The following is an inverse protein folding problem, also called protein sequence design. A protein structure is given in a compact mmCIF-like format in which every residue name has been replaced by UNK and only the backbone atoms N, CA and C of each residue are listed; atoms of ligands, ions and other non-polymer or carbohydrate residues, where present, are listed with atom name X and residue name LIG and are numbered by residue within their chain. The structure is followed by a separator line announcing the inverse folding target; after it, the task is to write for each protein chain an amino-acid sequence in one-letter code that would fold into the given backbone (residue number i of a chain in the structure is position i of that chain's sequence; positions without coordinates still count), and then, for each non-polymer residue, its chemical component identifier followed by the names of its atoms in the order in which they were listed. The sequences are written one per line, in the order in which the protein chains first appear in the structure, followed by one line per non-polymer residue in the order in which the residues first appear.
data_IF_368204567402
#
_entry.id   IF_368204567402
#
_cell.length_a   1.000
_cell.length_b   1.000
_cell.length_c   1.000
_cell.angle_alpha   90.00
_cell.angle_beta   90.00
_cell.angle_gamma   90.00
#
_symmetry.space_group_name_H-M   'P 1'
#
loop_
_entity.id
_entity.type
_entity.pdbx_description
1 polymer ?
#
# COMPACT_ATOMS: atom_id res chain seq x y z
N UNK A 1 1.08 -26.38 -2.81
CA UNK A 1 2.38 -25.16 -3.30
C UNK A 1 1.48 -23.67 -3.19
N UNK A 2 1.48 -23.23 -1.86
CA UNK A 2 0.96 -21.71 -1.79
C UNK A 2 1.77 -20.97 -2.97
N UNK A 3 1.05 -20.22 -3.93
CA UNK A 3 1.33 -19.39 -5.13
C UNK A 3 0.80 -18.09 -4.25
N UNK A 4 2.34 -17.35 -4.22
CA UNK A 4 2.83 -16.26 -3.81
C UNK A 4 1.35 -15.35 -4.48
N UNK A 5 0.82 -14.71 -3.94
CA UNK A 5 -0.26 -13.68 -4.48
C UNK A 5 -0.40 -12.27 -3.63
N UNK A 6 -0.75 -11.50 -4.83
CA UNK A 6 -1.14 -10.59 -3.99
C UNK A 6 -2.43 -10.43 -3.53
N UNK A 7 -2.83 -9.87 -2.21
CA UNK A 7 -4.07 -10.08 -1.75
C UNK A 7 -4.68 -8.24 -2.29
N UNK A 8 -6.56 -9.08 -2.63
CA UNK A 8 -7.40 -7.01 -2.40
C UNK A 8 -8.03 -7.62 -1.13
N UNK A 9 -8.50 -6.31 -0.24
CA UNK A 9 -9.38 -7.03 0.26
C UNK A 9 -10.77 -6.01 0.05
N UNK A 10 -11.90 -6.49 -0.03
CA UNK A 10 -13.17 -6.73 -1.27
C UNK A 10 -14.24 -6.37 -0.25
N UNK A 11 -14.68 -5.08 -0.20
CA UNK A 11 -16.25 -4.97 0.42
C UNK A 11 -17.03 -4.23 -0.82
N UNK A 12 -17.21 -4.79 -2.04
CA UNK A 12 -18.34 -4.34 -2.65
C UNK A 12 -18.54 -2.67 -3.21
N UNK A 13 -17.43 -1.82 -2.00
CA UNK A 13 -18.06 -0.34 -2.21
C UNK A 13 -17.09 0.02 -3.36
N UNK A 14 -17.41 1.32 -3.96
CA UNK A 14 -16.53 1.67 -5.33
C UNK A 14 -15.27 1.89 -5.15
N UNK A 15 -14.30 2.23 -3.99
CA UNK A 15 -13.27 2.45 -3.72
C UNK A 15 -12.34 0.81 -3.58
N UNK A 16 -13.33 0.20 -3.08
CA UNK A 16 -12.47 -1.67 -2.87
C UNK A 16 -12.61 -2.16 -4.71
N UNK A 17 -13.55 -1.67 -5.52
CA UNK A 17 -13.30 -2.44 -6.39
C UNK A 17 -12.23 -1.64 -8.07
N UNK A 18 -12.17 -0.23 -7.23
CA UNK A 18 -10.93 0.23 -7.79
C UNK A 18 -9.63 -0.33 -7.04
N UNK A 19 -9.88 -0.41 -6.04
CA UNK A 19 -8.25 -1.93 -5.54
C UNK A 19 -8.63 -3.06 -5.95
N UNK A 20 -9.06 -3.28 -6.63
CA UNK A 20 -9.49 -4.71 -7.37
C UNK A 20 -8.68 -4.66 -8.73
N UNK A 21 -8.86 -3.51 -9.20
CA UNK A 21 -8.26 -2.86 -10.32
C UNK A 21 -6.85 -2.56 -10.61
N UNK A 22 -6.24 -1.53 -9.39
CA UNK A 22 -5.02 -1.63 -8.82
C UNK A 22 -4.23 -3.13 -8.84
N UNK A 23 -4.79 -3.38 -7.93
CA UNK A 23 -4.08 -5.26 -7.35
C UNK A 23 -3.73 -5.98 -8.27
N UNK A 24 -5.09 -6.13 -9.58
CA UNK A 24 -4.73 -7.08 -10.70
C UNK A 24 -3.99 -6.40 -11.58
N UNK A 25 -3.40 -5.43 -11.71
CA UNK A 25 -2.15 -4.52 -12.87
C UNK A 25 -0.88 -4.77 -11.79
N UNK A 26 -1.17 -4.73 -10.05
CA UNK A 26 0.26 -4.97 -9.56
C UNK A 26 0.92 -6.63 -9.20
N UNK A 27 -0.39 -7.72 -9.46
CA UNK A 27 0.03 -8.48 -9.29
C UNK A 27 0.37 -9.48 -10.76
N UNK A 28 0.03 -8.75 -11.25
CA UNK A 28 0.51 -8.83 -13.06
C UNK A 28 1.72 -8.27 -13.63
N UNK A 29 2.01 -7.05 -12.98
CA UNK A 29 3.60 -6.54 -13.02
C UNK A 29 4.52 -7.29 -12.28
N UNK A 30 3.97 -8.03 -10.86
CA UNK A 30 4.85 -9.07 -10.17
C UNK A 30 4.48 -10.40 -10.72
N UNK A 31 4.20 -10.67 -11.69
CA UNK A 31 4.17 -12.44 -12.14
C UNK A 31 3.42 -12.75 -11.21
N UNK A 32 2.10 -12.65 -10.08
CA UNK A 32 2.18 -13.12 -9.15
C UNK A 32 0.52 -13.62 -9.35
N UNK A 33 -0.25 -14.54 -8.89
CA UNK A 33 -1.50 -14.32 -8.85
C UNK A 33 -2.05 -13.36 -7.87
N UNK A 34 -3.25 -13.23 -7.91
CA UNK A 34 -4.61 -12.11 -6.72
C UNK A 34 -5.30 -12.98 -6.32
N UNK A 35 -5.47 -12.85 -4.97
CA UNK A 35 -6.28 -13.06 -3.85
C UNK A 35 -7.58 -12.17 -3.86
N UNK A 36 -8.55 -12.22 -3.99
CA UNK A 36 -9.72 -11.62 -3.20
C UNK A 36 -10.10 -12.18 -1.97
N UNK A 37 -10.20 -11.17 -1.27
CA UNK A 37 -10.63 -11.88 0.07
C UNK A 37 -11.84 -10.44 0.75
N UNK A 38 -12.91 -11.27 1.33
CA UNK A 38 -13.77 -10.42 1.86
C UNK A 38 -13.76 -10.93 3.37
N UNK A 39 -13.71 -9.71 4.37
CA UNK A 39 -14.51 -10.13 5.74
C UNK A 39 -15.11 -10.12 6.59
N UNK A 40 -15.96 -11.07 7.03
CA UNK A 40 -17.12 -11.03 7.50
C UNK A 40 -17.94 -11.63 8.52
N UNK A 41 -17.17 -11.04 10.19
CA UNK A 41 -18.01 -11.55 11.16
C UNK A 41 -19.26 -11.88 11.53
N UNK A 42 -20.13 -12.16 10.57
CA UNK A 42 -21.30 -13.13 10.80
C UNK A 42 -20.90 -14.20 10.56
N UNK A 43 -20.83 -14.34 9.08
CA UNK A 43 -19.70 -15.78 9.53
C UNK A 43 -19.23 -16.56 10.02
N UNK A 44 -18.92 -16.12 11.50
CA UNK A 44 -17.95 -16.74 12.56
C UNK A 44 -19.43 -16.95 13.65
N UNK A 45 -20.40 -16.47 13.64
CA UNK A 45 -21.71 -16.82 14.81
C UNK A 45 -22.31 -17.90 13.94
N UNK A 46 -22.60 -17.98 12.44
CA UNK A 46 -23.75 -18.56 11.80
C UNK A 46 -23.47 -20.36 11.91
N UNK A 47 -21.76 -20.47 12.16
CA UNK A 47 -22.27 -21.81 12.64
C UNK A 47 -21.94 -22.06 13.74
N UNK A 48 -23.12 -21.52 14.73
CA UNK A 48 -23.84 -22.06 15.94
C UNK A 48 -24.66 -21.45 16.37
N UNK A 49 -25.55 -20.47 15.74
CA UNK A 49 -26.85 -20.16 16.13
C UNK A 49 -27.69 -20.07 14.58
N UNK A 50 -29.21 -20.49 14.77
CA UNK A 50 -30.16 -20.13 14.15
C UNK A 50 -30.91 -19.09 14.56
N UNK A 51 -30.21 -17.68 13.45
CA UNK A 51 -30.99 -16.26 13.82
C UNK A 51 -31.74 -16.43 12.08
N UNK A 52 -32.92 -15.43 12.70
CA UNK A 52 -34.32 -15.42 12.11
C UNK A 52 -34.33 -14.52 10.81
N UNK A 53 -33.00 -14.41 9.99
CA UNK A 53 -32.12 -14.07 8.87
C UNK A 53 -32.15 -15.34 8.11
N UNK A 54 -32.36 -15.33 6.72
CA UNK A 54 -32.15 -16.56 5.82
C UNK A 54 -30.92 -16.92 5.65
N UNK A 55 -29.62 -17.35 6.29
CA UNK A 55 -28.00 -17.53 6.29
C UNK A 55 -27.75 -17.33 5.12
N UNK A 56 -29.02 -18.22 3.66
CA UNK A 56 -28.48 -18.32 2.23
C UNK A 56 -28.58 -17.29 1.16
N UNK A 57 -28.78 -15.97 1.83
CA UNK A 57 -28.90 -14.70 1.19
C UNK A 57 -27.89 -13.94 1.49
N UNK A 58 -27.46 -13.80 2.18
CA UNK A 58 -25.90 -13.25 2.68
C UNK A 58 -25.11 -14.20 2.12
N UNK A 59 -24.61 -15.35 2.26
CA UNK A 59 -23.91 -15.90 1.98
C UNK A 59 -23.78 -15.70 -0.01
N UNK A 60 -24.89 -15.91 -0.74
CA UNK A 60 -25.00 -15.38 -1.73
C UNK A 60 -24.58 -14.52 -2.08
N UNK A 61 -24.96 -13.05 -1.45
CA UNK A 61 -24.43 -11.98 -1.84
C UNK A 61 -23.10 -11.69 -1.47
N UNK A 62 -22.47 -12.09 -0.45
CA UNK A 62 -20.57 -12.59 -0.30
C UNK A 62 -20.19 -13.07 -1.71
N UNK A 63 -21.08 -14.52 -2.46
CA UNK A 63 -20.07 -14.70 -3.62
C UNK A 63 -19.99 -14.13 -4.68
N UNK A 64 -21.56 -13.32 -5.05
CA UNK A 64 -22.04 -12.21 -6.06
C UNK A 64 -21.07 -11.48 -6.29
N UNK A 65 -20.59 -10.83 -4.80
CA UNK A 65 -19.72 -9.55 -4.66
C UNK A 65 -18.16 -9.82 -5.21
N UNK A 66 -17.80 -11.05 -4.65
CA UNK A 66 -16.62 -11.70 -4.97
C UNK A 66 -16.30 -12.37 -6.30
N UNK A 67 -17.46 -12.91 -6.60
CA UNK A 67 -17.75 -13.09 -8.07
C UNK A 67 -17.35 -11.92 -9.03
N UNK A 68 -18.09 -10.99 -9.20
CA UNK A 68 -18.08 -9.37 -9.27
C UNK A 68 -16.66 -9.20 -9.51
N UNK A 69 -16.29 -9.22 -8.28
CA UNK A 69 -14.77 -8.77 -7.81
C UNK A 69 -14.01 -9.53 -9.03
N UNK A 70 -13.70 -10.91 -9.42
CA UNK A 70 -13.02 -11.39 -10.11
C UNK A 70 -13.10 -11.22 -11.25
N UNK A 71 -14.20 -11.19 -11.93
CA UNK A 71 -14.69 -11.30 -13.21
C UNK A 71 -14.10 -9.42 -14.06
N UNK A 72 -14.31 -8.73 -12.84
CA UNK A 72 -13.63 -7.33 -13.05
C UNK A 72 -12.01 -7.84 -12.99
N UNK A 73 -11.33 -8.45 -11.99
CA UNK A 73 -9.77 -8.23 -12.28
C UNK A 73 -9.52 -9.15 -13.60
N UNK A 74 -9.95 -10.53 -13.84
CA UNK A 74 -10.40 -10.97 -15.08
C UNK A 74 -10.37 -9.67 -16.54
N UNK A 75 -11.24 -9.26 -16.43
CA UNK A 75 -11.25 -8.29 -17.52
C UNK A 75 -10.32 -7.31 -17.74
N UNK A 76 -9.73 -7.08 -16.48
CA UNK A 76 -8.59 -5.95 -16.23
C UNK A 76 -7.46 -6.45 -16.45
N UNK A 77 -7.19 -7.72 -16.56
CA UNK A 77 -5.78 -8.49 -17.20
C UNK A 77 -6.30 -10.09 -17.08
N UNK A 78 -6.28 -10.39 -18.53
CA UNK A 78 -6.91 -11.73 -18.89
C UNK A 78 -5.73 -12.92 -18.73
N UNK A 79 -6.38 -14.05 -18.13
CA UNK A 79 -5.62 -15.22 -18.19
C UNK A 79 -4.55 -14.90 -16.40
N UNK A 80 -4.90 -13.81 -15.78
CA UNK A 80 -4.59 -13.57 -13.93
C UNK A 80 -4.60 -14.79 -13.12
N UNK A 81 -4.16 -15.34 -12.47
CA UNK A 81 -4.59 -16.39 -11.53
C UNK A 81 -4.95 -15.89 -10.52
N UNK A 82 -6.71 -16.44 -10.28
CA UNK A 82 -7.77 -15.58 -9.11
C UNK A 82 -7.95 -16.30 -8.17
N UNK A 83 -8.18 -15.86 -6.83
CA UNK A 83 -8.42 -17.05 -6.41
C UNK A 83 -9.70 -15.98 -5.09
N UNK A 84 -10.31 -16.23 -4.30
CA UNK A 84 -11.28 -15.50 -3.61
C UNK A 84 -11.53 -16.54 -2.78
N UNK A 85 -11.73 -15.77 -1.28
CA UNK A 85 -12.08 -16.32 0.06
C UNK A 85 -12.66 -15.11 0.69
N UNK A 86 -13.55 -16.01 1.72
CA UNK A 86 -14.44 -15.60 2.78
C UNK A 86 -13.84 -15.71 4.31
N UNK A 87 -13.12 -14.78 4.92
CA UNK A 87 -12.65 -14.65 5.92
C UNK A 87 -13.44 -14.76 7.08
N UNK A 88 -13.87 -15.28 7.90
CA UNK A 88 -14.86 -15.36 8.98
C UNK A 88 -14.48 -15.00 10.18
N UNK A 89 -14.04 -13.88 10.15
CA UNK A 89 -13.35 -13.03 11.50
C UNK A 89 -13.79 -11.47 11.48
N UNK A 90 -13.40 -10.63 12.24
CA UNK A 90 -13.68 -9.39 12.35
C UNK A 90 -12.41 -8.77 11.51
N UNK A 91 -12.83 -7.88 10.22
CA UNK A 91 -12.04 -7.47 9.33
C UNK A 91 -10.50 -6.73 9.40
N UNK A 92 -10.40 -6.28 10.82
CA UNK A 92 -8.88 -5.70 10.90
C UNK A 92 -7.80 -7.03 11.29
N UNK A 93 -8.67 -7.78 12.00
CA UNK A 93 -7.79 -9.31 12.53
C UNK A 93 -7.60 -10.04 11.51
N UNK A 94 -8.66 -10.20 10.49
CA UNK A 94 -8.75 -11.35 9.33
C UNK A 94 -7.32 -10.83 8.39
N UNK A 95 -7.70 -9.40 7.89
CA UNK A 95 -7.01 -9.14 7.40
C UNK A 95 -5.17 -9.18 7.05
N UNK A 96 -5.39 -8.68 8.63
CA UNK A 96 -3.90 -9.05 8.90
C UNK A 96 -3.40 -10.09 9.16
N UNK A 97 -3.98 -11.29 9.46
CA UNK A 97 -3.59 -12.44 10.04
C UNK A 97 -3.42 -13.35 8.41
N UNK A 98 -4.39 -12.45 7.43
CA UNK A 98 -4.10 -13.65 5.73
C UNK A 98 -3.17 -13.27 5.31
N UNK A 99 -1.79 -11.84 5.69
CA UNK A 99 -0.97 -11.52 5.08
C UNK A 99 0.27 -12.15 5.35
N UNK A 100 -0.16 -13.70 5.65
CA UNK A 100 1.20 -14.51 5.42
C UNK A 100 1.03 -16.15 4.86
N UNK A 101 1.52 -15.80 3.83
CA UNK A 101 2.92 -14.82 3.33
C UNK A 101 2.55 -14.39 1.81
N UNK A 102 1.59 -12.95 2.45
CA UNK A 102 1.36 -12.64 0.73
C UNK A 102 2.39 -11.23 1.04
N UNK A 103 2.86 -10.65 -0.14
CA UNK A 103 3.81 -9.76 -0.62
C UNK A 103 3.60 -8.25 -0.48
N UNK A 104 2.40 -8.37 -0.85
CA UNK A 104 1.40 -7.16 0.22
C UNK A 104 -0.04 -7.30 -0.02
N UNK A 105 -0.91 -6.12 0.57
CA UNK A 105 -2.29 -5.89 0.86
C UNK A 105 -2.70 -4.88 0.25
N UNK A 106 -3.78 -5.02 -0.79
CA UNK A 106 -4.59 -3.93 -1.23
C UNK A 106 -5.55 -3.21 -0.87
N UNK A 107 -6.60 -2.50 -0.49
CA UNK A 107 -7.98 -2.39 -0.18
C UNK A 107 -7.89 -0.69 -0.67
N UNK A 108 -9.31 -0.69 -0.87
CA UNK A 108 -9.93 1.07 -0.91
C UNK A 108 -10.18 1.84 0.20
N UNK A 109 -9.93 3.20 0.09
CA UNK A 109 -9.83 4.06 0.92
C UNK A 109 -11.14 3.87 1.81
N UNK A 110 -12.11 3.84 1.13
CA UNK A 110 -13.29 3.57 1.92
C UNK A 110 -14.12 2.42 2.16
N UNK A 111 -15.04 2.43 3.08
CA UNK A 111 -16.19 0.56 2.75
C UNK A 111 -17.52 1.19 2.83
N UNK A 112 -18.19 0.34 2.66
CA UNK A 112 -19.84 0.41 2.47
C UNK A 112 -19.94 1.24 3.67
N UNK A 113 -20.02 0.84 5.15
CA UNK A 113 -20.10 1.64 6.21
C UNK A 113 -19.87 3.13 6.52
N UNK A 114 -18.71 3.70 5.64
CA UNK A 114 -18.68 5.32 5.59
C UNK A 114 -19.50 6.33 5.49
N UNK A 115 -19.68 6.98 7.12
CA UNK A 115 -20.29 8.33 7.08
C UNK A 115 -20.04 9.04 5.72
N UNK A 116 -20.97 9.54 5.41
CA UNK A 116 -20.81 10.84 3.57
C UNK A 116 -19.92 11.74 4.71
N UNK A 117 -19.20 11.71 3.58
CA UNK A 117 -18.01 12.41 4.41
C UNK A 117 -16.86 12.02 5.28
N UNK A 118 -16.04 11.40 5.67
CA UNK A 118 -15.44 10.47 6.39
C UNK A 118 -14.06 9.92 4.89
N UNK A 119 -12.83 10.81 4.71
CA UNK A 119 -11.66 10.79 3.73
C UNK A 119 -11.24 9.25 3.45
N UNK A 120 -11.42 8.64 4.87
CA UNK A 120 -10.72 7.08 5.06
C UNK A 120 -11.21 6.16 6.17
N UNK A 121 -11.61 5.34 5.89
CA UNK A 121 -12.53 4.57 6.25
C UNK A 121 -11.63 3.89 7.88
N UNK A 122 -12.07 3.25 8.65
CA UNK A 122 -11.64 2.80 10.02
C UNK A 122 -11.04 1.78 9.52
N UNK A 123 -11.50 0.65 8.88
CA UNK A 123 -10.36 -0.51 8.58
C UNK A 123 -9.07 -0.47 7.99
N UNK A 124 -9.40 0.67 6.64
CA UNK A 124 -8.16 0.54 5.70
C UNK A 124 -7.03 1.44 6.88
N UNK A 125 -7.68 2.66 7.76
CA UNK A 125 -6.41 3.22 8.85
C UNK A 125 -5.80 2.36 9.65
N UNK A 126 -6.64 1.64 10.21
CA UNK A 126 -5.98 0.40 11.30
C UNK A 126 -5.39 -0.60 10.80
N UNK A 127 -5.65 -1.36 9.62
CA UNK A 127 -4.56 -2.06 8.90
C UNK A 127 -3.27 -1.57 8.32
N UNK A 128 -3.50 -0.53 7.65
CA UNK A 128 -2.31 0.14 6.97
C UNK A 128 -1.65 0.80 8.20
N UNK A 129 -1.51 0.83 9.07
CA UNK A 129 -1.18 1.08 10.50
C UNK A 129 -0.53 0.42 11.47
N UNK A 130 -1.28 -0.80 11.21
CA UNK A 130 -1.00 -2.20 12.37
C UNK A 130 -0.24 -3.13 11.37
N UNK A 131 -0.12 -3.41 9.97
CA UNK A 131 0.48 -4.23 9.27
C UNK A 131 1.64 -4.69 9.27
N UNK A 132 2.52 -5.65 9.62
CA UNK A 132 3.69 -5.45 8.99
C UNK A 132 4.75 -5.74 7.80
N UNK A 133 3.44 -5.77 7.28
CA UNK A 133 3.67 -6.30 5.42
C UNK A 133 3.18 -4.79 5.13
N UNK A 134 3.42 -4.25 3.56
CA UNK A 134 2.83 -3.66 2.56
C UNK A 134 1.57 -3.15 2.52
N UNK A 135 1.22 -2.47 2.64
CA UNK A 135 -0.39 -2.03 2.50
C UNK A 135 -0.57 -0.90 1.46
N UNK A 136 -1.26 -1.10 0.56
CA UNK A 136 -1.19 -0.03 -0.50
C UNK A 136 -2.70 -0.14 -0.01
N UNK A 137 -3.00 1.60 -0.07
CA UNK A 137 -4.50 2.42 -0.02
C UNK A 137 -5.25 2.98 -1.38
N UNK A 138 -5.75 2.35 -2.13
CA UNK A 138 -6.30 3.11 -3.08
C UNK A 138 -7.71 4.04 -3.19
N UNK A 139 -7.40 5.04 -3.64
CA UNK A 139 -8.47 5.93 -3.27
C UNK A 139 -9.21 6.39 -5.05
N UNK A 140 -10.52 6.87 -4.95
CA UNK A 140 -11.06 7.40 -6.52
C UNK A 140 -10.57 8.39 -6.43
N UNK A 141 -9.59 8.44 -7.46
CA UNK A 141 -8.22 9.64 -7.89
C UNK A 141 -9.00 10.02 -9.82
N UNK A 142 -10.02 11.65 -9.06
CA UNK A 142 -9.75 12.22 -10.73
C UNK A 142 -8.66 11.99 -11.81
N UNK A 143 -9.16 11.74 -13.01
CA UNK A 143 -8.46 11.53 -13.68
C UNK A 143 -6.55 12.07 -13.63
N UNK A 144 -5.91 10.95 -13.90
CA UNK A 144 -4.39 10.79 -13.53
C UNK A 144 -4.18 11.91 -14.71
N UNK A 145 -3.28 12.98 -14.69
CA UNK A 145 -2.73 13.91 -15.52
C UNK A 145 -1.62 12.94 -16.31
N UNK A 146 -2.01 12.65 -17.60
CA UNK A 146 -0.78 11.95 -18.30
C UNK A 146 0.54 12.22 -18.35
N UNK A 147 1.28 12.16 -17.51
CA UNK A 147 2.65 12.89 -17.44
C UNK A 147 3.50 11.64 -18.02
N UNK A 148 4.40 12.44 -18.80
CA UNK A 148 5.27 11.73 -19.96
C UNK A 148 5.95 11.14 -19.41
N UNK A 149 6.11 11.21 -17.81
CA UNK A 149 7.27 10.37 -17.17
C UNK A 149 6.63 9.70 -15.68
N UNK A 150 6.39 8.86 -15.83
CA UNK A 150 5.82 7.27 -14.75
C UNK A 150 6.74 8.12 -13.39
N UNK A 151 6.21 8.31 -12.20
CA UNK A 151 6.96 8.30 -11.12
C UNK A 151 6.57 7.84 -9.79
N UNK A 152 7.41 7.06 -8.64
CA UNK A 152 7.33 6.34 -7.42
C UNK A 152 7.87 8.14 -6.80
N UNK A 153 6.94 8.08 -5.96
CA UNK A 153 7.77 9.00 -4.40
C UNK A 153 7.62 8.13 -3.23
N UNK A 154 8.41 8.13 -3.06
CA UNK A 154 9.32 8.01 -1.49
C UNK A 154 9.54 9.48 -0.48
N UNK A 155 8.35 9.00 0.42
CA UNK A 155 8.47 10.62 0.98
C UNK A 155 9.75 9.85 2.61
N UNK A 156 10.11 10.18 2.06
CA UNK A 156 11.23 10.34 3.30
C UNK A 156 11.47 10.70 5.10
N UNK A 157 11.12 10.41 6.14
CA UNK A 157 11.20 10.71 7.46
C UNK A 157 12.22 10.90 7.93
N UNK A 158 12.16 11.25 9.37
CA UNK A 158 13.53 11.69 9.71
C UNK A 158 13.85 9.93 10.53
N UNK A 159 13.40 9.25 10.57
CA UNK A 159 13.50 7.32 10.76
C UNK A 159 13.30 6.54 9.56
N UNK A 160 14.08 6.93 8.48
CA UNK A 160 13.58 6.15 7.25
C UNK A 160 14.00 4.65 7.67
N UNK A 161 13.12 4.04 6.84
CA UNK A 161 13.27 2.52 7.15
C UNK A 161 13.87 2.02 5.70
N UNK A 162 14.57 1.00 5.65
CA UNK A 162 15.17 0.33 4.72
C UNK A 162 14.29 -0.07 3.60
N UNK A 163 13.52 -0.66 4.32
CA UNK A 163 12.05 -1.53 3.71
C UNK A 163 11.41 -0.40 2.87
N UNK A 164 11.08 0.82 3.07
CA UNK A 164 10.53 1.19 2.56
C UNK A 164 11.08 1.72 1.17
N UNK A 165 12.06 1.95 1.33
CA UNK A 165 13.05 2.55 0.48
C UNK A 165 13.40 1.08 -0.60
N UNK A 166 13.72 0.09 -0.08
CA UNK A 166 13.58 -0.98 -0.86
C UNK A 166 12.19 -1.08 -1.74
N UNK A 167 11.00 -1.04 -1.11
CA UNK A 167 9.93 -1.46 -1.87
C UNK A 167 9.73 -0.47 -2.84
N UNK A 168 9.93 1.24 -2.32
CA UNK A 168 9.87 2.18 -3.68
C UNK A 168 10.91 1.88 -4.69
N UNK A 169 11.68 1.25 -4.44
CA UNK A 169 13.23 0.92 -5.82
C UNK A 169 12.24 -0.23 -6.42
N UNK A 170 11.65 -1.11 -6.01
CA UNK A 170 11.20 -2.29 -6.85
C UNK A 170 9.76 -1.87 -7.69
N UNK A 171 9.27 -0.80 -6.92
CA UNK A 171 8.02 -0.15 -7.31
C UNK A 171 7.91 0.14 -8.69
N UNK A 172 9.44 1.56 -8.57
CA UNK A 172 9.86 1.96 -9.32
C UNK A 172 10.37 1.17 -10.97
N UNK A 173 10.84 -0.32 -10.71
CA UNK A 173 11.32 -1.09 -11.18
C UNK A 173 9.97 -1.54 -12.04
N UNK A 174 9.54 -2.06 -11.49
CA UNK A 174 7.95 -2.71 -11.96
C UNK A 174 7.05 -2.00 -13.08
N UNK A 175 7.02 -0.54 -12.47
CA UNK A 175 6.29 0.59 -13.40
C UNK A 175 6.98 0.97 -14.37
N UNK A 176 8.40 0.93 -14.36
CA UNK A 176 8.77 1.71 -15.42
C UNK A 176 8.79 3.42 -15.26
N UNK A 177 9.19 3.49 -13.62
CA UNK A 177 9.17 4.86 -13.44
C UNK A 177 10.20 5.70 -12.65
N UNK A 178 10.66 6.69 -12.65
CA UNK A 178 11.52 7.35 -11.70
C UNK A 178 11.46 7.65 -10.09
N UNK A 179 12.13 6.93 -9.71
CA UNK A 179 12.31 7.52 -8.52
C UNK A 179 12.45 8.39 -7.53
N UNK A 180 10.99 9.41 -6.84
CA UNK A 180 11.12 10.50 -6.51
C UNK A 180 11.58 10.43 -4.91
N UNK A 181 12.63 11.02 -4.60
CA UNK A 181 12.67 10.59 -2.76
C UNK A 181 12.74 11.80 -2.37
N UNK A 182 11.52 12.53 -1.49
CA UNK A 182 11.25 13.38 -1.15
C UNK A 182 11.27 13.51 0.35
N UNK A 183 12.31 14.55 0.78
CA UNK A 183 12.24 15.17 2.04
C UNK A 183 12.02 16.92 2.57
N UNK A 184 11.11 16.95 3.18
CA UNK A 184 10.69 18.40 3.79
C UNK A 184 11.14 18.72 5.19
N UNK A 185 11.70 19.55 5.46
CA UNK A 185 12.15 19.89 7.14
C UNK A 185 11.85 21.14 7.52
N UNK A 186 11.51 21.38 8.93
CA UNK A 186 11.03 22.75 9.14
C UNK A 186 12.28 23.06 9.48
N UNK A 187 13.01 22.95 10.45
CA UNK A 187 14.40 23.29 11.53
C UNK A 187 15.70 22.43 10.30
N UNK A 188 16.79 23.43 9.94
CA UNK A 188 18.29 23.16 9.62
C UNK A 188 18.32 21.99 8.61
N UNK A 189 19.59 22.00 7.20
CA UNK A 189 19.35 21.33 6.22
C UNK A 189 20.29 20.29 6.70
N UNK A 190 21.03 20.68 7.46
CA UNK A 190 22.25 19.68 7.67
C UNK A 190 22.16 18.06 7.58
N UNK A 191 21.57 17.98 8.90
CA UNK A 191 21.12 16.30 9.41
C UNK A 191 20.06 15.82 8.21
N UNK A 192 19.16 16.81 7.48
CA UNK A 192 17.98 16.46 6.78
C UNK A 192 18.97 15.94 5.48
N UNK A 193 20.57 16.43 5.21
CA UNK A 193 21.26 16.07 4.08
C UNK A 193 21.93 14.74 3.92
N UNK A 194 21.99 14.74 5.32
CA UNK A 194 23.26 13.30 5.69
C UNK A 194 21.86 12.03 5.80
N UNK A 195 21.11 12.37 5.93
CA UNK A 195 19.74 10.89 5.70
C UNK A 195 19.47 11.15 4.39
N UNK A 196 19.31 11.80 3.47
CA UNK A 196 19.26 11.96 1.98
C UNK A 196 20.10 11.55 1.61
N UNK A 197 21.12 11.36 1.48
CA UNK A 197 22.88 10.96 0.62
C UNK A 197 22.48 9.53 1.47
N UNK A 198 22.47 9.04 2.14
CA UNK A 198 22.31 7.80 2.35
C UNK A 198 21.38 7.12 1.64
N UNK A 199 19.94 7.52 2.01
CA UNK A 199 18.63 6.53 1.70
C UNK A 199 19.21 7.05 -0.72
N UNK A 200 19.62 7.80 -1.04
CA UNK A 200 19.65 7.83 -2.45
C UNK A 200 20.80 7.20 -2.89
N UNK A 201 21.87 7.16 -2.21
CA UNK A 201 23.01 5.98 -2.29
C UNK A 201 22.61 4.79 -2.29
N UNK A 202 21.86 4.08 -1.15
CA UNK A 202 21.22 3.13 -1.02
C UNK A 202 20.06 2.54 -2.20
N UNK A 203 19.11 3.76 -2.13
CA UNK A 203 18.17 3.52 -3.97
C UNK A 203 18.75 3.38 -5.09
N UNK A 204 19.86 4.09 -4.99
CA UNK A 204 20.84 4.20 -6.57
C UNK A 204 21.70 2.56 -6.36
N UNK A 205 22.03 2.27 -5.47
CA UNK A 205 22.85 0.80 -5.56
C UNK A 205 21.59 -0.41 -5.36
N UNK A 206 20.11 -0.59 -5.25
CA UNK A 206 19.16 -1.21 -5.42
C UNK A 206 18.69 -0.94 -6.97
N UNK A 207 18.72 0.26 -7.13
CA UNK A 207 18.04 0.26 -8.84
C UNK A 207 19.60 -0.45 -9.61
N UNK A 208 20.67 0.02 -9.52
CA UNK A 208 21.98 -0.57 -10.42
C UNK A 208 21.77 -1.81 -10.33
N UNK A 209 21.12 -3.31 -9.27
CA UNK A 209 21.24 -4.53 -9.12
C UNK A 209 20.17 -4.68 -9.55
N UNK A 210 19.12 -4.22 -9.08
CA UNK A 210 17.75 -4.85 -10.03
C UNK A 210 17.59 -4.53 -11.91
N UNK A 211 18.27 -3.39 -12.03
CA UNK A 211 18.54 -3.18 -13.86
C UNK A 211 19.46 -4.08 -14.66
N UNK A 212 20.48 -4.48 -13.39
CA UNK A 212 21.41 -5.31 -14.06
C UNK A 212 20.55 -7.10 -14.88
N UNK A 213 19.20 -7.05 -14.01
CA UNK A 213 18.24 -8.30 -14.06
C UNK A 213 17.67 -8.00 -15.36
N UNK A 214 17.84 -6.82 -15.54
CA UNK A 214 16.58 -6.82 -16.91
C UNK A 214 17.19 -6.58 -18.23
N UNK A 215 16.62 -7.52 -19.44
CA UNK A 215 16.81 -7.30 -20.15
C UNK A 215 16.40 -6.04 -21.30
N UNK A 216 15.88 -5.21 -20.47
CA UNK A 216 15.18 -3.87 -21.29
C UNK A 216 16.30 -2.90 -21.00
N UNK A 217 15.94 -1.26 -21.91
CA UNK A 217 16.74 -1.01 -21.87
C UNK A 217 16.48 0.12 -20.86
N UNK A 218 15.43 0.21 -20.48
CA UNK A 218 14.71 1.41 -19.01
C UNK A 218 15.93 1.09 -17.83
N UNK A 219 16.14 2.64 -17.66
CA UNK A 219 16.69 2.85 -15.87
C UNK A 219 15.90 4.18 -15.65
N UNK A 220 15.36 3.27 -14.49
CA UNK A 220 15.01 3.81 -13.43
C UNK A 220 15.82 5.03 -12.72
N UNK A 221 15.64 6.52 -13.01
CA UNK A 221 16.55 7.65 -12.15
C UNK A 221 16.08 7.83 -10.70
N UNK A 222 17.18 8.27 -9.81
CA UNK A 222 16.55 8.48 -8.76
C UNK A 222 16.75 9.73 -8.38
N UNK A 223 15.78 10.58 -8.63
CA UNK A 223 15.71 11.70 -8.31
C UNK A 223 15.57 12.44 -6.73
N UNK A 224 16.23 13.32 -6.52
CA UNK A 224 16.69 13.83 -5.59
C UNK A 224 15.90 15.05 -5.34
N UNK A 225 14.47 15.43 -4.24
CA UNK A 225 13.88 16.89 -3.77
C UNK A 225 14.05 16.67 -2.27
N UNK A 226 14.15 17.93 -2.31
CA UNK A 226 14.40 18.32 -1.17
C UNK A 226 13.93 20.06 -0.65
N UNK A 227 12.86 20.73 0.27
CA UNK A 227 12.40 22.00 0.11
C UNK A 227 12.66 21.73 2.00
N UNK A 228 12.40 23.53 2.29
CA UNK A 228 12.15 23.67 3.44
C UNK A 228 10.40 23.60 3.54
N UNK A 229 10.00 23.20 4.71
CA UNK A 229 8.64 23.47 4.74
C UNK A 229 7.77 22.77 5.63
N UNK A 230 6.51 22.37 5.90
CA UNK A 230 5.48 21.56 5.98
C UNK A 230 5.52 20.28 5.29
N UNK A 231 6.13 19.31 5.90
CA UNK A 231 6.50 17.76 4.61
C UNK A 231 5.10 17.34 4.30
N UNK A 232 4.05 17.76 4.81
CA UNK A 232 2.43 17.54 4.17
C UNK A 232 2.54 17.92 2.92
N UNK A 233 3.08 19.51 2.86
CA UNK A 233 1.90 20.25 1.41
C UNK A 233 2.97 19.92 0.11
N UNK A 234 4.38 19.79 0.90
CA UNK A 234 5.36 19.26 -0.27
C UNK A 234 5.11 17.62 -0.71
N UNK A 235 4.62 17.15 -0.44
CA UNK A 235 4.77 15.66 -0.11
C UNK A 235 3.20 15.80 -1.42
N UNK A 236 1.75 16.39 -1.03
CA UNK A 236 0.80 16.76 -1.62
C UNK A 236 1.25 16.70 -3.14
N UNK A 237 2.04 18.02 -2.89
CA UNK A 237 2.08 18.73 -4.33
C UNK A 237 3.07 17.36 -5.06
N UNK A 238 3.94 16.53 -4.86
CA UNK A 238 4.31 15.67 -5.50
C UNK A 238 3.48 14.66 -5.51
N UNK A 239 2.59 13.83 -5.05
CA UNK A 239 1.31 13.29 -4.94
C UNK A 239 0.48 13.42 -6.44
N UNK A 240 0.68 14.69 -6.83
CA UNK A 240 -0.30 14.86 -7.98
C UNK A 240 0.00 14.01 -9.26
N UNK A 241 1.41 14.09 -9.78
CA UNK A 241 1.68 13.55 -10.74
C UNK A 241 2.95 12.24 -10.17
N UNK A 242 2.43 11.40 -8.88
CA UNK A 242 2.66 10.43 -8.84
C UNK A 242 1.94 9.08 -9.41
N UNK A 243 2.28 8.14 -9.52
CA UNK A 243 1.70 6.72 -9.51
C UNK A 243 1.44 5.96 -8.77
N UNK A 244 2.66 5.91 -7.65
CA UNK A 244 2.48 6.11 -6.54
C UNK A 244 3.27 6.53 -5.23
N UNK A 245 2.40 7.25 -4.52
CA UNK A 245 3.51 7.23 -2.96
C UNK A 245 3.73 6.10 -1.96
N UNK A 246 4.95 6.26 -1.67
CA UNK A 246 5.38 5.11 -0.45
C UNK A 246 6.26 5.99 0.73
N UNK A 247 5.48 5.25 1.75
CA UNK A 247 5.72 6.30 3.12
C UNK A 247 6.29 5.26 4.15
N UNK A 248 7.19 5.32 4.81
CA UNK A 248 7.89 4.76 6.02
C UNK A 248 7.24 4.64 7.51
N UNK A 249 6.54 3.76 7.65
CA UNK A 249 5.65 3.58 9.07
C UNK A 249 6.78 3.10 10.17
N UNK A 250 6.76 3.85 11.29
CA UNK A 250 7.85 3.42 12.33
C UNK A 250 7.10 2.79 13.58
N UNK A 251 7.33 1.53 14.34
CA UNK A 251 6.72 1.31 14.89
C UNK A 251 7.47 1.52 16.71
N UNK A 252 6.81 2.25 17.39
CA UNK A 252 7.76 2.50 19.08
C UNK A 252 7.21 1.27 20.03
N UNK A 253 8.11 0.47 19.94
CA UNK A 253 7.92 -0.64 21.09
C UNK A 253 7.44 0.17 22.43
N UNK A 254 6.38 -0.25 23.16
CA UNK A 254 5.88 0.42 24.43
C UNK A 254 4.50 1.08 24.08
N UNK A 255 4.29 1.11 22.61
CA UNK A 255 2.49 1.45 22.78
C UNK A 255 1.56 0.61 21.91
N UNK A 256 0.80 0.21 22.66
CA UNK A 256 -0.85 -0.74 21.99
C UNK A 256 -1.65 0.51 21.41
N UNK A 257 -1.20 0.46 19.93
CA UNK A 257 -1.70 1.08 18.82
C UNK A 257 -0.58 1.76 17.75
N UNK A 258 -1.49 2.26 16.94
CA UNK A 258 -0.92 2.38 15.31
C UNK A 258 -0.31 4.05 15.92
N UNK A 259 0.81 4.06 15.32
CA UNK A 259 1.46 5.29 15.27
C UNK A 259 1.65 5.83 13.78
N UNK A 260 0.91 5.52 12.63
CA UNK A 260 0.86 6.77 11.28
C UNK A 260 1.19 7.94 11.97
N UNK A 261 2.38 8.57 12.28
CA UNK A 261 2.64 10.03 11.91
C UNK A 261 1.81 10.74 12.17
N UNK A 262 1.97 11.96 11.76
CA UNK A 262 0.38 13.18 11.34
C UNK A 262 1.10 13.12 9.70
N UNK A 263 1.99 13.00 9.21
CA UNK A 263 2.26 12.78 7.66
C UNK A 263 1.68 12.25 7.05
N UNK A 264 1.93 10.53 7.37
CA UNK A 264 1.47 9.40 7.04
C UNK A 264 -0.01 9.73 6.77
N UNK A 265 -0.95 9.88 8.22
CA UNK A 265 -2.20 9.99 8.15
C UNK A 265 -2.85 10.81 7.39
N UNK A 266 -1.90 12.21 7.46
CA UNK A 266 -2.13 13.11 6.26
C UNK A 266 -2.40 12.67 4.77
N UNK A 267 -1.16 11.62 4.25
CA UNK A 267 -1.30 11.27 2.83
C UNK A 267 -2.04 10.09 2.42
N UNK A 268 -2.70 9.20 3.46
CA UNK A 268 -3.85 8.22 3.74
C UNK A 268 -4.88 9.05 3.30
N UNK A 269 -5.40 10.11 3.65
CA UNK A 269 -6.22 11.29 3.65
C UNK A 269 -6.18 11.92 2.44
N UNK A 270 -5.43 12.60 1.94
CA UNK A 270 -5.29 13.70 0.63
C UNK A 270 -4.93 13.43 -0.30
N UNK A 271 -3.63 12.64 -0.33
CA UNK A 271 -2.97 12.03 -1.38
C UNK A 271 -3.73 12.03 -2.57
N UNK A 272 -3.65 12.40 -3.63
CA UNK A 272 -4.22 11.86 -4.85
C UNK A 272 -3.85 10.81 -6.18
N UNK A 273 -2.73 10.10 -5.02
CA UNK A 273 -2.89 8.82 -5.69
C UNK A 273 -2.69 7.92 -5.04
N UNK A 274 -2.60 6.22 -5.21
CA UNK A 274 -2.54 4.91 -4.37
C UNK A 274 -0.82 5.56 -2.97
N UNK A 275 -1.55 5.51 -1.99
CA UNK A 275 -0.67 5.65 -1.01
C UNK A 275 -0.14 4.10 -0.51
N UNK A 276 0.93 3.79 -0.66
CA UNK A 276 1.75 2.24 -0.01
C UNK A 276 2.19 2.84 1.38
N UNK A 277 1.84 2.33 3.08
CA UNK A 277 2.21 2.33 4.21
C UNK A 277 3.28 0.90 4.17
N UNK A 278 4.79 1.19 4.76
CA UNK A 278 5.75 0.09 4.25
C UNK A 278 6.22 0.38 6.13
N UNK A 279 5.97 -0.93 6.68
CA UNK A 279 6.86 -1.35 7.95
C UNK A 279 7.99 -1.12 7.66
N UNK A 280 8.83 -0.95 8.70
CA UNK A 280 10.01 -1.36 8.54
C UNK A 280 10.82 -1.24 9.98
N UNK A 281 12.31 -1.44 9.81
CA UNK A 281 13.10 -1.01 11.04
C UNK A 281 14.00 0.18 10.66
N UNK A 282 14.48 0.97 11.16
CA UNK A 282 15.24 1.82 11.31
C UNK A 282 16.69 0.89 10.51
N UNK A 283 17.37 2.00 9.27
CA UNK A 283 18.45 1.88 9.20
C UNK A 283 20.00 1.01 9.67
N UNK A 284 20.56 0.01 10.51
CA UNK A 284 20.89 -0.35 10.89
C UNK A 284 22.12 0.80 11.20
N UNK A 285 22.49 1.62 12.54
CA UNK A 285 22.94 2.75 13.00
C UNK A 285 25.20 1.99 12.76
N UNK A 286 25.60 2.60 11.80
CA UNK A 286 27.04 2.30 11.58
C UNK A 286 28.02 1.83 12.89
N UNK A 287 27.13 2.36 14.03
CA UNK A 287 27.64 2.47 15.85
C UNK A 287 27.59 1.37 16.42
N UNK A 288 27.17 0.27 16.02
CA UNK A 288 27.20 -0.82 16.10
C UNK A 288 26.58 -0.86 17.92
N UNK A 289 26.03 -0.22 18.28
CA UNK A 289 25.44 -0.51 19.63
C UNK A 289 23.52 -0.38 19.82
N UNK A 290 23.12 -1.67 20.08
CA UNK A 290 22.24 -2.15 20.14
C UNK A 290 21.61 -1.81 21.80
N UNK A 291 20.55 -1.20 21.49
CA UNK A 291 20.04 -0.32 22.81
C UNK A 291 18.89 -1.35 23.31
#
# INVERSE_FOLDING_TARGET
MEIDSVVVAVDGSPSSLLAVDWAADEAFRRGLGLRLVHASVRERYERGVEDDGDPGSERKLIQELLFTAAERAELRRPGLELTTEVLAAEPVTALLETLRPAPLLVMGSRGRGGFHGLLLGSVSLRVAARSTYPVVVVREVGQQRDSPRRRVVLALGPHEAAAATGFAVEEAVLRRADLHVVHAWPDGPEAAAALMDTVVEHATKLLATASAQQTDSFRAAVVRMSAQGPPTDLLLHEAVSAELMVVGAHRNPGHLGLQLGPVNHAMLLYAPCPVAVVAGTPFPDESGHAA
#
